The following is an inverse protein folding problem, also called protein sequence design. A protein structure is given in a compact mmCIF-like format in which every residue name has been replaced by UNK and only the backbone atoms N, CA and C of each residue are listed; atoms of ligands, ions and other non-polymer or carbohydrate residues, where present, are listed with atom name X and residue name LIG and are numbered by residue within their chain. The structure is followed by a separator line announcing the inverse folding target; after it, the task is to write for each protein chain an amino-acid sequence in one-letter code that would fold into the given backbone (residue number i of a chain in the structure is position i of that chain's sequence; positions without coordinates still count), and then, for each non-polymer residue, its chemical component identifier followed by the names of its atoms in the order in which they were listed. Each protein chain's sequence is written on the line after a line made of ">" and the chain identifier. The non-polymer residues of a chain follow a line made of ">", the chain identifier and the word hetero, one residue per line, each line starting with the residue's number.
data_IF_922191646193
#
_entry.id   IF_922191646193
#
_cell.length_a   1.000
_cell.length_b   1.000
_cell.length_c   1.000
_cell.angle_alpha   90.00
_cell.angle_beta   90.00
_cell.angle_gamma   90.00
#
_symmetry.space_group_name_H-M   'P 1'
#
loop_
_entity.id
_entity.type
_entity.pdbx_description
1 polymer ?
#
# COMPACT_ATOMS: atom_id res chain seq x y z
N UNK A 1 -70.57 -34.09 19.84
CA UNK A 1 -70.14 -32.48 19.39
C UNK A 1 -68.45 -32.61 19.52
N UNK A 2 -68.40 -32.18 18.47
CA UNK A 2 -67.44 -31.64 17.88
C UNK A 2 -66.22 -32.49 17.84
N UNK A 3 -65.77 -32.32 16.31
CA UNK A 3 -64.83 -32.92 15.91
C UNK A 3 -63.22 -31.97 15.99
N UNK A 4 -61.98 -32.54 15.97
CA UNK A 4 -60.79 -31.42 15.22
C UNK A 4 -59.92 -32.33 14.95
N UNK A 5 -59.76 -32.60 13.71
CA UNK A 5 -58.40 -33.55 13.13
C UNK A 5 -57.51 -32.04 12.85
N UNK A 6 -56.81 -32.46 13.50
CA UNK A 6 -55.64 -31.26 12.93
C UNK A 6 -54.38 -31.63 12.24
N UNK A 7 -53.97 -31.84 10.94
CA UNK A 7 -53.59 -32.07 9.98
C UNK A 7 -52.07 -30.87 10.32
N UNK A 8 -50.91 -31.36 10.52
CA UNK A 8 -50.09 -30.33 10.31
C UNK A 8 -49.36 -31.01 9.67
N UNK A 9 -48.98 -30.97 8.14
CA UNK A 9 -47.94 -31.19 6.95
C UNK A 9 -46.48 -30.24 6.99
N UNK A 10 -45.85 -31.52 7.18
CA UNK A 10 -44.42 -31.45 7.36
C UNK A 10 -44.07 -30.81 5.75
N UNK A 11 -43.93 -29.59 5.60
CA UNK A 11 -43.57 -28.48 5.16
C UNK A 11 -41.96 -28.88 5.12
N UNK A 12 -41.06 -29.79 4.48
CA UNK A 12 -39.70 -29.38 4.29
C UNK A 12 -39.44 -28.44 3.17
N UNK A 13 -39.35 -27.29 4.30
CA UNK A 13 -38.42 -26.08 3.84
C UNK A 13 -36.91 -26.70 3.44
N UNK A 14 -36.70 -27.33 2.55
CA UNK A 14 -35.25 -27.19 1.77
C UNK A 14 -35.10 -25.27 1.73
N UNK A 15 -34.08 -25.03 2.43
CA UNK A 15 -33.90 -23.80 2.42
C UNK A 15 -32.37 -24.14 1.95
N UNK A 16 -32.29 -23.82 0.31
CA UNK A 16 -31.03 -24.36 -0.14
C UNK A 16 -30.62 -22.74 0.28
N UNK A 17 -29.79 -22.31 0.89
CA UNK A 17 -28.92 -21.32 1.19
C UNK A 17 -28.13 -21.75 0.02
N UNK A 18 -27.76 -21.08 -0.72
CA UNK A 18 -26.58 -20.42 -1.75
C UNK A 18 -25.84 -20.10 -0.83
N UNK A 19 -24.74 -20.80 -0.44
CA UNK A 19 -23.61 -20.96 -0.08
C UNK A 19 -22.59 -19.93 -1.36
N UNK A 20 -23.30 -18.74 -1.93
CA UNK A 20 -22.46 -17.98 -3.13
C UNK A 20 -20.99 -18.13 -2.41
N UNK A 21 -20.41 -19.09 -2.92
CA UNK A 21 -18.88 -18.81 -2.82
C UNK A 21 -17.99 -17.26 -2.83
N UNK A 22 -17.84 -17.27 -1.83
CA UNK A 22 -16.91 -15.84 -1.87
C UNK A 22 -16.62 -15.68 -3.07
N UNK A 23 -16.68 -15.29 -4.46
CA UNK A 23 -15.74 -14.53 -5.40
C UNK A 23 -14.95 -13.92 -4.70
N UNK A 24 -13.52 -14.80 -4.92
CA UNK A 24 -12.18 -14.47 -4.06
C UNK A 24 -11.63 -12.99 -4.04
N UNK A 25 -12.66 -12.17 -3.78
CA UNK A 25 -12.28 -10.46 -4.04
C UNK A 25 -10.54 -11.14 -3.53
N UNK A 26 -9.81 -11.02 -4.98
CA UNK A 26 -8.04 -10.45 -4.55
C UNK A 26 -8.02 -9.41 -4.32
N UNK A 27 -7.13 -9.03 -3.14
CA UNK A 27 -7.22 -7.85 -2.54
C UNK A 27 -6.37 -6.78 -3.76
N UNK A 28 -7.07 -5.44 -3.67
CA UNK A 28 -6.73 -4.67 -4.90
C UNK A 28 -5.36 -4.19 -4.88
N UNK A 29 -4.58 -4.96 -4.92
CA UNK A 29 -2.84 -4.62 -5.05
C UNK A 29 -2.33 -4.81 -6.01
N UNK A 30 -2.78 -5.98 -6.80
CA UNK A 30 -2.50 -6.61 -8.13
C UNK A 30 -2.00 -5.23 -9.19
N UNK A 31 -1.99 -4.10 -9.50
CA UNK A 31 -1.23 -3.38 -9.89
C UNK A 31 -0.59 -2.06 -9.07
N UNK A 32 -0.04 -2.35 -8.05
CA UNK A 32 1.14 -1.20 -7.20
C UNK A 32 2.05 -2.18 -7.00
N UNK A 33 3.01 -0.76 -7.06
CA UNK A 33 4.71 -1.38 -6.90
C UNK A 33 4.54 -0.29 -5.30
N UNK A 34 5.30 -0.91 -4.02
CA UNK A 34 5.76 -0.62 -3.07
C UNK A 34 7.05 0.18 -3.12
N UNK A 35 8.10 1.33 -2.80
CA UNK A 35 8.78 1.70 -2.88
C UNK A 35 9.14 2.27 -2.11
N UNK A 36 10.85 2.16 -1.04
CA UNK A 36 11.20 2.74 -0.44
C UNK A 36 11.96 3.76 -0.41
N UNK A 37 12.51 4.71 0.13
CA UNK A 37 13.42 6.06 -0.43
C UNK A 37 13.94 6.41 1.29
N UNK A 38 15.16 6.05 0.90
CA UNK A 38 16.12 6.76 1.92
C UNK A 38 16.31 8.53 2.01
N UNK A 39 15.79 9.27 3.33
CA UNK A 39 15.95 10.27 2.90
C UNK A 39 17.20 11.20 2.88
N UNK A 40 18.43 10.47 3.55
CA UNK A 40 19.34 10.59 3.93
C UNK A 40 19.44 11.25 5.19
N UNK A 41 18.84 11.46 6.30
CA UNK A 41 19.17 11.06 7.92
C UNK A 41 19.79 10.25 8.57
N UNK A 42 20.58 9.33 8.01
CA UNK A 42 20.92 8.05 8.22
C UNK A 42 20.34 6.98 8.71
N UNK A 43 18.83 7.24 9.04
CA UNK A 43 18.06 6.13 9.52
C UNK A 43 16.70 6.32 9.50
N UNK A 44 16.39 7.64 8.42
CA UNK A 44 14.34 7.66 8.31
C UNK A 44 14.74 7.00 6.55
N UNK A 45 13.85 6.01 6.62
CA UNK A 45 13.32 5.31 5.13
C UNK A 45 11.66 6.07 4.88
N UNK A 46 11.35 6.66 4.12
CA UNK A 46 9.77 7.09 3.93
C UNK A 46 9.54 5.53 2.68
N UNK A 47 8.27 5.35 2.93
CA UNK A 47 8.00 4.71 1.44
C UNK A 47 6.57 5.17 0.81
N UNK A 48 6.55 4.71 -0.49
CA UNK A 48 5.11 4.95 -1.39
C UNK A 48 5.14 3.85 -2.29
N UNK A 49 3.36 3.76 -2.14
CA UNK A 49 2.83 2.95 -3.23
C UNK A 49 2.77 3.59 -4.69
N UNK A 50 3.30 3.22 -5.35
CA UNK A 50 3.48 3.58 -6.90
C UNK A 50 2.18 2.89 -7.86
N UNK A 51 0.91 3.53 -8.72
CA UNK A 51 0.63 2.43 -9.39
C UNK A 51 1.16 1.83 -10.50
N UNK A 52 1.24 0.52 -11.15
CA UNK A 52 2.46 -0.16 -12.36
C UNK A 52 1.53 0.64 -13.15
N UNK A 53 2.74 0.96 -13.87
CA UNK A 53 2.64 1.13 -15.63
C UNK A 53 2.06 3.03 -15.92
N UNK A 54 1.98 2.98 -14.58
CA UNK A 54 1.57 4.95 -14.35
C UNK A 54 2.71 5.89 -14.18
N UNK A 55 3.06 6.67 -13.94
CA UNK A 55 3.91 8.24 -13.66
C UNK A 55 2.88 8.65 -12.53
N UNK A 56 3.85 7.96 -11.61
CA UNK A 56 3.61 8.80 -9.82
C UNK A 56 4.57 9.87 -9.94
N UNK A 57 3.52 11.10 -9.64
CA UNK A 57 4.39 12.47 -9.90
C UNK A 57 4.64 12.84 -7.54
N UNK A 58 5.93 13.15 -7.30
CA UNK A 58 6.11 13.61 -5.97
C UNK A 58 6.01 15.13 -5.82
N UNK A 59 5.30 15.69 -6.89
CA UNK A 59 5.11 17.12 -6.53
C UNK A 59 4.34 17.91 -5.42
N UNK A 60 3.39 16.83 -5.16
CA UNK A 60 2.31 16.65 -3.99
C UNK A 60 2.61 16.20 -2.06
N UNK A 61 3.61 15.35 -2.53
CA UNK A 61 4.52 14.06 -1.65
C UNK A 61 5.44 14.23 -0.77
N UNK A 62 5.71 15.27 -0.03
CA UNK A 62 6.75 16.03 0.06
C UNK A 62 7.60 14.98 0.96
N UNK A 63 7.28 13.71 1.23
CA UNK A 63 8.45 12.55 2.40
C UNK A 63 8.93 11.97 1.32
N UNK A 64 8.73 12.30 -0.03
CA UNK A 64 8.96 11.30 -1.01
C UNK A 64 9.72 11.97 -2.60
N UNK A 65 9.73 13.60 -2.53
CA UNK A 65 10.39 14.40 -3.03
C UNK A 65 11.42 14.12 -3.40
N UNK A 66 12.45 13.82 -2.37
CA UNK A 66 13.83 13.88 -2.75
C UNK A 66 14.28 12.72 -1.36
N UNK A 67 15.23 12.43 -1.91
CA UNK A 67 16.30 10.89 -1.68
C UNK A 67 17.71 10.70 -2.09
N UNK A 68 18.44 10.05 -1.40
CA UNK A 68 19.34 9.69 -1.82
C UNK A 68 19.56 8.22 -2.15
N UNK A 69 19.02 7.05 -2.31
CA UNK A 69 18.43 6.32 -3.09
C UNK A 69 17.05 5.55 -2.65
N UNK A 70 16.25 4.23 -3.93
CA UNK A 70 15.23 3.55 -3.93
C UNK A 70 15.52 2.04 -4.05
N UNK A 71 14.51 1.43 -3.48
CA UNK A 71 14.33 0.37 -3.31
C UNK A 71 13.15 -0.46 -3.65
N UNK A 72 12.69 -1.39 -4.51
CA UNK A 72 11.24 -1.73 -4.88
C UNK A 72 11.15 -2.89 -2.98
N UNK A 73 10.37 -3.01 -2.94
CA UNK A 73 10.20 -3.92 -1.96
C UNK A 73 8.87 -4.75 -1.98
N UNK A 74 7.68 -4.55 -3.05
CA UNK A 74 7.30 -5.18 -3.57
C UNK A 74 7.53 -6.38 -4.43
N UNK A 75 7.52 -7.49 -4.55
CA UNK A 75 8.22 -8.30 -5.51
C UNK A 75 8.12 -8.67 -6.82
N UNK A 76 9.06 -8.88 -7.44
CA UNK A 76 8.22 -8.38 -8.94
C UNK A 76 8.32 -7.20 -9.66
N UNK A 77 8.47 -5.91 -8.67
CA UNK A 77 8.16 -4.73 -9.10
C UNK A 77 9.64 -4.32 -9.94
N UNK A 78 9.78 -4.01 -11.00
CA UNK A 78 10.73 -3.07 -11.32
C UNK A 78 10.47 -1.24 -11.57
N UNK A 79 11.54 -0.59 -10.76
CA UNK A 79 10.99 0.58 -10.45
C UNK A 79 12.40 1.63 -11.34
N UNK A 80 11.89 2.80 -11.83
CA UNK A 80 12.77 4.03 -12.08
C UNK A 80 12.40 5.27 -11.73
N UNK A 81 13.39 5.75 -11.16
CA UNK A 81 13.06 7.89 -10.59
C UNK A 81 13.43 8.53 -11.57
N UNK A 82 12.79 9.46 -11.59
CA UNK A 82 13.31 10.48 -12.49
C UNK A 82 13.05 11.94 -11.76
N UNK A 83 14.41 12.70 -11.78
CA UNK A 83 14.27 14.26 -11.52
C UNK A 83 13.61 15.29 -11.99
N UNK A 84 12.72 14.89 -13.07
CA UNK A 84 11.87 15.82 -13.95
C UNK A 84 10.25 14.93 -13.53
N UNK A 85 9.11 15.72 -12.93
CA UNK A 85 8.06 15.31 -12.66
C UNK A 85 6.83 14.61 -14.12
N UNK A 86 7.84 14.40 -15.11
CA UNK A 86 7.80 14.29 -16.52
C UNK A 86 7.69 12.94 -16.62
N UNK A 87 9.15 12.33 -16.17
CA UNK A 87 9.34 11.36 -16.28
C UNK A 87 10.70 10.96 -17.43
N UNK A 88 11.11 11.89 -17.86
CA UNK A 88 12.51 11.87 -18.77
C UNK A 88 13.72 12.28 -18.63
N UNK A 89 13.62 12.54 -17.52
CA UNK A 89 15.51 12.64 -17.20
C UNK A 89 15.94 11.85 -15.95
N UNK A 90 16.47 10.46 -16.46
CA UNK A 90 16.62 9.85 -15.34
C UNK A 90 17.33 9.92 -13.99
N UNK A 91 17.13 9.30 -12.93
CA UNK A 91 17.65 9.76 -11.83
C UNK A 91 18.19 8.54 -11.61
N UNK A 92 19.63 8.25 -11.18
CA UNK A 92 20.15 6.85 -10.86
C UNK A 92 19.73 5.56 -11.81
N UNK A 93 19.98 4.39 -11.59
CA UNK A 93 19.43 3.43 -12.32
C UNK A 93 18.36 2.48 -12.01
N UNK A 94 17.34 1.83 -12.57
CA UNK A 94 16.65 1.07 -12.30
C UNK A 94 16.97 -0.01 -11.07
N UNK A 95 15.74 -0.09 -10.11
CA UNK A 95 15.58 -0.80 -9.13
C UNK A 95 14.74 -1.46 -8.81
N UNK A 96 15.32 -3.05 -7.82
CA UNK A 96 14.16 -3.42 -7.76
C UNK A 96 14.17 -4.08 -6.39
N UNK A 97 13.56 -5.62 -5.70
CA UNK A 97 13.05 -6.17 -4.90
C UNK A 97 14.88 -6.41 -3.78
N UNK A 98 15.75 -6.68 -5.33
CA UNK A 98 17.01 -7.25 -4.85
C UNK A 98 18.51 -6.28 -4.91
N UNK A 99 17.64 -4.75 -6.02
CA UNK A 99 18.39 -3.69 -6.49
C UNK A 99 18.57 -2.53 -5.97
N UNK A 100 19.49 -2.47 -5.01
CA UNK A 100 18.75 -0.37 -5.22
C UNK A 100 19.65 0.32 -6.42
N UNK A 101 18.49 1.55 -6.23
CA UNK A 101 19.25 2.80 -7.24
C UNK A 101 20.23 3.29 -6.13
N UNK A 102 21.14 3.94 -6.20
CA UNK A 102 21.36 5.48 -5.66
C UNK A 102 21.35 6.66 -6.92
N UNK A 103 20.69 7.49 -6.02
CA UNK A 103 20.56 8.78 -6.63
C UNK A 103 21.69 10.08 -6.66
N UNK A 104 22.76 9.52 -5.43
CA UNK A 104 23.48 10.92 -5.27
C UNK A 104 24.80 9.77 -5.70
N UNK A 105 26.64 10.74 -5.85
CA UNK A 105 27.48 10.03 -6.42
C UNK A 105 28.32 9.67 -5.34
N UNK A 106 27.55 9.38 -3.93
CA UNK A 106 28.29 8.42 -3.24
C UNK A 106 27.85 7.12 -3.55
N UNK A 107 29.41 6.74 -3.76
CA UNK A 107 29.88 5.25 -4.67
C UNK A 107 29.18 4.10 -3.95
N UNK A 108 28.99 4.28 -2.55
CA UNK A 108 28.25 3.22 -2.19
C UNK A 108 26.82 2.87 -1.89
N UNK A 109 26.00 3.71 -1.75
CA UNK A 109 24.58 3.69 -1.75
C UNK A 109 24.09 3.30 -0.10
N UNK A 110 24.94 3.49 0.35
CA UNK A 110 25.31 3.12 1.85
C UNK A 110 24.25 4.27 2.58
N UNK A 111 23.74 3.47 4.03
CA UNK A 111 22.75 4.43 4.98
C UNK A 111 23.57 5.47 5.31
N UNK A 112 24.66 5.86 5.28
CA UNK A 112 25.26 6.81 6.19
C UNK A 112 24.97 8.44 5.59
N UNK A 113 24.50 8.67 4.51
CA UNK A 113 23.89 10.08 3.78
C UNK A 113 23.94 10.49 5.01
N UNK A 114 24.13 12.03 4.87
CA UNK A 114 23.79 13.21 6.09
C UNK A 114 22.43 14.20 5.15
N UNK A 115 21.68 14.70 5.81
CA UNK A 115 20.29 14.95 4.92
C UNK A 115 20.88 15.90 4.04
N UNK A 116 21.26 16.53 4.09
CA UNK A 116 22.16 17.66 2.57
C UNK A 116 22.48 16.71 1.90
N UNK A 117 22.51 15.38 1.11
CA UNK A 117 22.99 14.75 0.09
C UNK A 117 21.74 14.22 -0.56
N UNK A 118 20.52 14.77 -0.05
CA UNK A 118 19.50 14.16 -0.79
C UNK A 118 18.77 15.22 -1.90
N UNK A 119 19.18 14.09 -3.03
CA UNK A 119 18.70 14.79 -4.51
C UNK A 119 17.14 14.86 -4.63
N UNK A 120 16.86 16.12 -5.13
CA UNK A 120 15.35 16.13 -5.40
C UNK A 120 14.64 14.74 -6.49
N UNK A 121 13.52 14.49 -6.20
CA UNK A 121 13.19 13.41 -6.85
C UNK A 121 11.85 14.19 -7.78
N UNK A 122 11.59 13.92 -8.87
CA UNK A 122 10.36 14.55 -9.76
C UNK A 122 9.07 13.54 -9.79
N UNK A 123 9.62 12.50 -9.84
CA UNK A 123 8.55 11.43 -10.21
C UNK A 123 9.52 9.69 -10.10
N UNK A 124 8.38 8.72 -9.89
CA UNK A 124 8.94 7.49 -10.01
C UNK A 124 7.88 6.51 -11.20
N UNK A 125 8.42 5.42 -12.03
CA UNK A 125 7.23 4.94 -12.79
C UNK A 125 8.07 3.39 -12.54
N UNK A 126 6.93 2.40 -12.29
CA UNK A 126 6.80 1.17 -11.89
C UNK A 126 6.16 0.70 -12.33
N UNK A 127 6.88 -1.24 -13.17
CA UNK A 127 6.12 -2.21 -13.88
C UNK A 127 6.10 -3.31 -12.81
N UNK A 128 5.23 -4.22 -13.19
CA UNK A 128 5.49 -5.35 -12.69
C UNK A 128 5.98 -6.29 -13.24
N UNK A 129 6.61 -6.45 -14.83
CA UNK A 129 6.95 -7.07 -15.30
C UNK A 129 8.08 -7.19 -15.32
N UNK A 130 8.88 -8.55 -14.96
CA UNK A 130 9.77 -9.02 -15.20
C UNK A 130 10.96 -8.50 -16.20
N UNK A 131 12.15 -7.89 -16.10
CA UNK A 131 13.40 -8.01 -17.71
C UNK A 131 13.10 -6.67 -18.49
N UNK A 132 11.27 -5.94 -17.93
CA UNK A 132 11.60 -4.50 -18.94
C UNK A 132 11.81 -3.32 -18.26
N UNK A 133 12.54 -2.16 -19.41
CA UNK A 133 12.77 -1.02 -18.72
C UNK A 133 11.35 -0.06 -18.50
N UNK A 134 11.22 0.33 -16.71
CA UNK A 134 10.23 0.98 -16.77
C UNK A 134 9.30 1.79 -17.76
N UNK A 135 8.36 1.79 -18.58
CA UNK A 135 7.66 2.42 -19.40
C UNK A 135 6.51 2.76 -19.24
N UNK A 136 6.61 3.84 -18.34
CA UNK A 136 5.59 4.41 -17.82
C UNK A 136 4.50 5.53 -18.96
N UNK A 137 3.31 5.45 -19.35
CA UNK A 137 2.40 5.88 -20.79
C UNK A 137 2.34 7.48 -19.55
N UNK A 138 2.79 8.93 -20.18
CA UNK A 138 2.30 10.24 -19.38
C UNK A 138 0.48 10.65 -19.61
N UNK A 139 0.21 9.56 -19.00
CA UNK A 139 -1.34 9.30 -19.78
C UNK A 139 -1.44 9.26 -21.10
N UNK A 140 -1.93 8.17 -21.48
CA UNK A 140 -2.50 7.64 -22.59
C UNK A 140 -4.17 7.68 -22.44
N UNK A 141 -4.60 8.31 -23.58
CA UNK A 141 -5.91 8.41 -24.05
C UNK A 141 -6.96 7.12 -23.60
N UNK A 142 -6.88 7.32 -22.02
CA UNK A 142 -7.74 6.03 -21.74
C UNK A 142 -9.22 6.93 -21.25
N UNK A 143 -9.90 5.84 -21.77
CA UNK A 143 -11.41 6.51 -21.78
C UNK A 143 -11.82 5.73 -20.29
N UNK A 144 -12.15 5.98 -19.15
CA UNK A 144 -12.19 5.38 -17.69
C UNK A 144 -13.41 4.75 -18.58
N UNK A 145 -13.81 3.68 -17.87
CA UNK A 145 -14.63 2.91 -17.26
C UNK A 145 -15.27 3.94 -15.92
N UNK A 146 -16.56 4.27 -16.40
CA UNK A 146 -16.90 5.08 -15.18
C UNK A 146 -16.27 4.47 -13.74
N UNK A 147 -15.82 6.17 -13.51
CA UNK A 147 -14.68 6.00 -12.38
C UNK A 147 -15.64 5.19 -10.68
N UNK A 148 -15.36 4.60 -10.95
CA UNK A 148 -15.67 3.40 -9.03
C UNK A 148 -15.74 4.51 -8.27
N UNK A 149 -16.95 4.80 -7.38
CA UNK A 149 -17.34 6.18 -6.76
C UNK A 149 -16.26 6.34 -5.84
N UNK A 150 -15.94 7.99 -5.89
CA UNK A 150 -14.83 7.87 -4.93
C UNK A 150 -14.52 7.75 -3.77
N UNK A 151 -13.77 6.39 -3.57
CA UNK A 151 -13.29 5.51 -2.36
C UNK A 151 -12.28 7.02 -2.07
N UNK A 152 -13.05 7.28 -0.72
CA UNK A 152 -12.18 8.14 0.14
C UNK A 152 -10.99 7.40 0.85
N UNK A 153 -10.04 8.19 0.78
CA UNK A 153 -8.82 7.26 1.56
C UNK A 153 -8.39 7.35 2.93
N UNK A 154 -7.26 6.84 3.39
CA UNK A 154 -6.93 6.66 4.63
C UNK A 154 -5.20 7.18 4.41
N UNK A 155 -4.41 7.69 5.18
CA UNK A 155 -3.11 7.52 5.49
C UNK A 155 -2.46 6.52 6.34
N UNK A 156 -2.66 5.60 6.10
CA UNK A 156 -1.33 4.45 7.04
C UNK A 156 -0.12 4.87 7.44
N UNK A 157 0.61 5.34 8.50
CA UNK A 157 2.12 5.00 8.63
C UNK A 157 2.00 3.62 9.25
N UNK A 158 3.51 3.26 8.42
CA UNK A 158 3.69 1.41 9.05
C UNK A 158 4.71 1.99 9.73
N UNK A 159 5.99 2.23 10.82
CA UNK A 159 6.81 1.54 11.43
C UNK A 159 7.21 0.39 11.31
N UNK A 160 9.17 0.63 11.27
CA UNK A 160 9.69 -1.12 11.06
C UNK A 160 10.76 -0.98 12.46
N UNK A 161 11.03 -2.25 12.64
CA UNK A 161 11.88 -1.99 13.87
C UNK A 161 12.97 -1.80 13.72
N UNK A 162 13.57 -1.20 12.38
CA UNK A 162 14.59 -0.81 12.08
C UNK A 162 14.52 1.28 11.90
N UNK A 163 13.60 1.46 12.96
CA UNK A 163 13.24 3.00 12.28
C UNK A 163 12.83 3.72 11.42
N UNK A 164 12.49 2.78 10.66
CA UNK A 164 11.62 3.56 8.92
C UNK A 164 10.46 3.50 9.37
N UNK A 165 10.23 4.22 8.43
CA UNK A 165 8.28 4.71 8.68
C UNK A 165 7.68 4.28 6.94
N UNK A 166 6.95 4.19 7.01
CA UNK A 166 6.16 4.49 5.61
C UNK A 166 4.91 4.95 5.71
N UNK A 167 4.09 5.53 4.59
CA UNK A 167 3.33 5.74 4.55
C UNK A 167 2.36 5.53 3.32
N UNK A 168 1.05 4.90 3.66
CA UNK A 168 0.24 4.17 2.24
C UNK A 168 -1.05 4.99 2.27
N UNK A 169 -1.98 5.24 1.31
CA UNK A 169 -3.13 5.41 1.25
C UNK A 169 -3.65 4.27 0.77
N UNK A 170 -4.85 3.66 2.14
CA UNK A 170 -5.91 2.73 1.75
C UNK A 170 -7.01 3.22 1.28
N UNK A 171 -8.31 2.67 0.94
CA UNK A 171 -9.33 3.07 0.63
C UNK A 171 -9.93 2.58 1.62
N UNK A 172 -10.67 3.62 2.01
CA UNK A 172 -11.54 3.16 3.22
C UNK A 172 -12.67 3.00 3.00
N UNK A 173 -13.03 1.62 2.43
CA UNK A 173 -14.36 1.11 2.29
C UNK A 173 -14.37 -0.14 2.80
N UNK A 174 -13.39 -0.85 3.38
CA UNK A 174 -13.38 -2.30 4.24
C UNK A 174 -12.95 -3.03 3.51
N UNK A 175 -12.72 -3.09 2.35
CA UNK A 175 -12.00 -3.77 1.48
C UNK A 175 -10.93 -3.92 1.80
N UNK A 176 -10.20 -6.00 1.64
CA UNK A 176 -8.74 -5.76 1.48
C UNK A 176 -7.53 -4.81 0.50
N UNK A 177 -7.14 -4.57 1.38
CA UNK A 177 -6.04 -3.70 0.90
C UNK A 177 -4.81 -4.14 0.60
N UNK A 178 -4.24 -5.17 -0.09
CA UNK A 178 -3.09 -5.78 -0.47
C UNK A 178 -1.72 -5.03 0.23
N UNK A 179 -0.88 -5.24 0.83
CA UNK A 179 0.25 -4.73 1.08
C UNK A 179 1.52 -5.91 1.45
N UNK A 180 2.79 -5.32 1.62
CA UNK A 180 3.79 -6.50 1.87
C UNK A 180 4.98 -5.53 2.79
N UNK A 181 5.02 -5.66 4.14
CA UNK A 181 6.11 -5.53 5.03
C UNK A 181 5.78 -6.82 6.04
N UNK A 182 7.58 -6.76 5.92
CA UNK A 182 8.26 -8.00 6.88
C UNK A 182 8.76 -7.84 8.14
N UNK A 183 8.99 -6.19 8.42
CA UNK A 183 9.27 -5.72 9.90
C UNK A 183 8.37 -4.99 10.34
N UNK A 184 7.76 -4.56 9.80
CA UNK A 184 6.96 -3.43 11.15
C UNK A 184 6.68 -3.83 12.03
N UNK A 185 6.62 -2.98 12.89
CA UNK A 185 6.15 -2.96 14.40
C UNK A 185 5.11 -2.02 15.52
N UNK A 186 4.76 -0.93 14.43
CA UNK A 186 3.72 -0.31 14.55
C UNK A 186 3.49 0.28 13.65
N UNK A 187 1.76 0.76 13.83
CA UNK A 187 0.85 1.35 12.92
C UNK A 187 -0.04 2.65 13.45
N UNK A 188 -0.01 3.41 12.44
CA UNK A 188 -1.16 4.71 12.93
C UNK A 188 -1.71 5.38 11.36
N UNK A 189 -2.63 5.78 11.60
CA UNK A 189 -3.38 6.58 10.34
C UNK A 189 -2.87 8.31 10.84
N UNK A 190 -2.31 8.26 10.06
CA UNK A 190 -1.89 9.97 9.89
C UNK A 190 -2.23 10.77 9.06
N UNK A 191 -3.38 10.81 8.20
CA UNK A 191 -3.97 11.27 7.28
C UNK A 191 -5.35 11.04 7.01
N UNK A 192 -6.69 11.19 6.63
CA UNK A 192 -7.79 11.17 6.07
C UNK A 192 -9.00 11.96 5.76
N UNK A 193 -8.81 11.47 4.49
CA UNK A 193 -9.40 12.17 3.23
C UNK A 193 -10.90 12.66 3.46
N UNK A 194 -11.25 14.08 4.04
CA UNK A 194 -12.54 14.47 4.47
C UNK A 194 -13.13 14.08 5.95
N UNK A 195 -12.44 13.37 6.36
CA UNK A 195 -13.12 13.21 8.10
C UNK A 195 -11.97 12.96 8.83
N UNK A 196 -12.56 12.91 9.93
CA UNK A 196 -11.36 13.05 11.48
C UNK A 196 -11.56 11.69 12.14
N UNK A 197 -12.97 10.62 11.70
CA UNK A 197 -12.80 9.68 12.45
C UNK A 197 -12.39 8.16 11.33
N UNK A 198 -11.43 7.35 11.65
CA UNK A 198 -11.24 6.14 10.79
C UNK A 198 -10.60 5.15 11.40
N UNK A 199 -10.80 3.77 11.06
CA UNK A 199 -10.69 2.86 11.81
C UNK A 199 -9.52 1.78 11.07
N UNK A 200 -8.43 1.03 11.14
CA UNK A 200 -7.70 0.51 9.96
C UNK A 200 -7.50 -0.63 10.72
N UNK A 201 -7.19 -2.04 10.32
CA UNK A 201 -7.18 -3.42 10.80
C UNK A 201 -5.87 -3.68 9.54
N UNK A 202 -4.51 -4.05 10.36
CA UNK A 202 -3.50 -5.44 9.57
C UNK A 202 -3.62 -6.81 9.84
N UNK A 203 -2.92 -6.89 8.59
CA UNK A 203 -3.11 -8.50 8.36
C UNK A 203 -2.03 -8.90 8.10
N UNK A 204 -1.80 -10.74 8.45
CA UNK A 204 -0.68 -11.08 7.66
C UNK A 204 -0.46 -11.70 6.91
N UNK A 205 -1.95 -11.74 5.89
CA UNK A 205 -2.19 -12.68 4.93
C UNK A 205 -2.99 -11.14 4.02
N UNK A 206 -2.78 -12.01 2.34
CA UNK A 206 -3.61 -11.10 1.28
C UNK A 206 -5.28 -10.98 1.82
N UNK A 207 -5.49 -11.99 2.16
CA UNK A 207 -6.74 -11.85 1.96
C UNK A 207 -7.68 -10.82 3.20
N UNK A 208 -6.50 -10.80 4.31
CA UNK A 208 -7.26 -9.80 5.07
C UNK A 208 -8.38 -10.79 6.15
N UNK A 209 -7.54 -11.80 6.66
CA UNK A 209 -8.28 -12.63 7.49
C UNK A 209 -7.60 -12.91 8.98
N UNK A 210 -6.35 -12.98 8.69
CA UNK A 210 -5.41 -12.98 10.26
C UNK A 210 -4.88 -11.68 10.42
N UNK A 211 -5.81 -11.25 11.50
CA UNK A 211 -5.28 -9.81 12.26
C UNK A 211 -4.09 -10.05 12.52
N UNK A 212 -2.92 -8.76 12.51
CA UNK A 212 -1.97 -8.78 12.94
C UNK A 212 -2.50 -7.78 14.22
N UNK A 213 -2.16 -7.82 15.09
CA UNK A 213 -2.43 -6.77 16.54
C UNK A 213 -3.88 -6.14 16.41
N UNK A 214 -4.50 -5.16 17.23
CA UNK A 214 -5.28 -4.57 17.28
C UNK A 214 -5.61 -3.84 16.21
N UNK A 215 -6.93 -3.27 15.75
CA UNK A 215 -7.43 -1.91 15.09
C UNK A 215 -7.09 -0.70 15.64
N UNK A 216 -6.77 0.28 14.82
CA UNK A 216 -5.51 1.36 15.24
C UNK A 216 -6.93 2.42 14.25
N UNK A 217 -6.68 3.24 15.17
CA UNK A 217 -6.73 4.92 14.24
C UNK A 217 -5.95 5.65 14.49
N UNK A 218 -6.05 7.06 15.12
CA UNK A 218 -4.74 8.03 14.53
C UNK A 218 -3.68 8.18 15.56
N UNK A 219 -3.65 7.34 16.41
CA UNK A 219 -2.82 6.59 17.76
C UNK A 219 -1.71 5.68 17.37
N UNK A 220 -1.02 5.56 17.52
CA UNK A 220 0.61 5.05 17.07
C UNK A 220 0.09 3.50 17.93
N UNK A 221 0.03 2.21 16.91
CA UNK A 221 -0.50 0.97 17.68
C UNK A 221 0.80 -0.21 17.76
N UNK A 222 1.14 -0.59 18.70
CA UNK A 222 2.56 -1.62 18.46
C UNK A 222 1.93 -2.61 17.91
N UNK A 223 2.62 -3.01 16.71
CA UNK A 223 2.16 -4.70 16.22
C UNK A 223 2.87 -5.44 17.28
N UNK A 224 2.01 -6.80 17.47
CA UNK A 224 2.91 -7.87 17.92
C UNK A 224 4.03 -7.41 19.56
N UNK A 225 3.35 -6.55 19.92
CA UNK A 225 4.17 -6.08 21.02
C UNK A 225 5.50 -5.41 20.69
N UNK A 226 5.77 -4.81 19.69
CA UNK A 226 6.51 -4.19 19.16
C UNK A 226 7.56 -4.66 18.48
N UNK A 227 7.43 -6.40 18.41
CA UNK A 227 8.02 -7.05 17.89
C UNK A 227 8.02 -6.95 16.00
N UNK A 228 8.46 -7.19 14.92
CA UNK A 228 8.61 -7.52 13.80
C UNK A 228 7.62 -8.55 13.45
N UNK A 229 6.26 -7.78 12.53
CA UNK A 229 5.27 -8.29 12.41
C UNK A 229 5.25 -7.90 10.35
N UNK A 230 4.84 -9.45 9.81
CA UNK A 230 4.47 -9.16 8.45
C UNK A 230 3.18 -8.83 7.99
N UNK A 231 3.24 -7.47 7.56
CA UNK A 231 1.59 -7.33 7.17
C UNK A 231 1.57 -7.18 5.43
N UNK A 232 0.47 -8.12 5.14
CA UNK A 232 0.09 -8.51 3.83
C UNK A 232 -0.98 -7.60 3.02
N UNK A 233 -1.95 -7.40 4.24
CA UNK A 233 -3.05 -6.35 3.75
C UNK A 233 -3.19 -5.62 5.18
N UNK A 234 -4.11 -4.52 4.55
CA UNK A 234 -4.80 -3.52 5.51
C UNK A 234 -6.23 -3.44 5.10
N UNK A 235 -6.78 -3.02 5.70
CA UNK A 235 -8.53 -2.92 6.36
C UNK A 235 -9.06 -1.99 6.63
N UNK A 236 -9.39 0.08 6.00
CA UNK A 236 -9.92 0.63 6.53
C UNK A 236 -11.32 0.97 6.20
N UNK A 237 -11.85 1.54 7.12
CA UNK A 237 -13.61 2.06 7.67
C UNK A 237 -13.11 3.74 8.13
N UNK A 238 -14.20 4.39 7.34
CA UNK A 238 -14.52 5.81 7.93
C UNK A 238 -15.64 5.18 8.75
N UNK A 239 -15.49 5.89 9.93
CA UNK A 239 -16.58 5.94 10.80
C UNK A 239 -17.75 7.07 10.44
N UNK A 240 -19.28 6.31 10.15
CA UNK A 240 -20.55 7.27 9.64
C UNK A 240 -21.18 8.16 10.36
#
# INVERSE_FOLDING_TARGET
>A
MKSFLVAVSSAAILLTSASALPTTHLPRQDDSCFIRIKNGDGDASVGVSILANALFSTINNRQVNAGVNAQAVTSGCICQAFSDAAGTLKLGGIFDDHTLASFTDASSGEVDSTADQAVPIGSFCCVTTPNTEPVCSRSGTWTPPPPPPPTRTVRVQINSVDDSAVQIEVPADGSPFATSFNIANAVEIVDIEGSNQGTCQAFSDEAGTIAVGSPFGTDLVFLNGGAAASILSLRCNLSS
#
